data_IF_622773896491
#
_entry.id   IF_622773896491
#
_cell.length_a   1.000
_cell.length_b   1.000
_cell.length_c   1.000
_cell.angle_alpha   90.00
_cell.angle_beta   90.00
_cell.angle_gamma   90.00
#
_symmetry.space_group_name_H-M   'P 1'
#
loop_
_entity.id
_entity.type
_entity.pdbx_description
1 polymer ?
#
# COMPACT_ATOMS: atom_id res chain seq x y z
N UNK A 1 33.76 -9.91 -1.73
CA UNK A 1 32.38 -10.00 -1.48
C UNK A 1 31.81 -9.55 0.05
N UNK A 2 32.40 -10.52 1.29
CA UNK A 2 32.04 -10.49 2.30
C UNK A 2 32.64 -8.83 3.01
N UNK A 3 33.92 -8.99 2.39
CA UNK A 3 35.39 -8.51 2.74
C UNK A 3 34.98 -6.78 2.24
N UNK A 4 33.95 -6.52 1.11
CA UNK A 4 33.72 -5.22 0.64
C UNK A 4 32.30 -4.79 1.46
N UNK A 5 31.76 -5.48 2.59
CA UNK A 5 30.42 -5.06 3.48
C UNK A 5 30.83 -5.54 4.56
N UNK A 6 32.17 -4.90 5.63
CA UNK A 6 32.32 -5.34 6.60
C UNK A 6 31.44 -5.21 8.13
N UNK A 7 30.60 -4.11 7.28
CA UNK A 7 29.32 -3.97 8.68
C UNK A 7 27.87 -4.62 8.25
N UNK A 8 28.25 -5.32 7.52
CA UNK A 8 26.49 -5.96 6.93
C UNK A 8 26.20 -7.21 8.01
N UNK A 9 25.17 -6.16 8.49
CA UNK A 9 24.22 -7.11 9.62
C UNK A 9 23.72 -8.44 8.61
N UNK A 10 23.24 -8.14 7.84
CA UNK A 10 22.62 -9.68 7.08
C UNK A 10 23.21 -9.57 5.26
N UNK A 11 22.70 -10.58 4.76
CA UNK A 11 23.53 -10.79 3.63
C UNK A 11 22.63 -11.90 3.28
N UNK A 12 21.48 -11.81 2.35
CA UNK A 12 20.62 -12.92 1.87
C UNK A 12 21.07 -12.98 0.05
N UNK A 13 20.95 -14.00 -0.12
CA UNK A 13 20.90 -14.44 -2.06
C UNK A 13 19.76 -14.15 -2.33
N UNK A 14 19.18 -13.64 -3.32
CA UNK A 14 18.01 -13.56 -3.71
C UNK A 14 17.37 -13.44 -5.52
N UNK A 15 16.36 -13.46 -5.77
CA UNK A 15 16.22 -13.32 -7.39
C UNK A 15 15.55 -12.06 -7.28
N UNK A 16 16.27 -10.90 -8.30
CA UNK A 16 16.22 -9.64 -8.40
C UNK A 16 15.54 -9.47 -10.43
N UNK A 17 14.44 -9.73 -10.66
CA UNK A 17 14.00 -9.65 -11.89
C UNK A 17 14.21 -11.00 -13.04
N UNK A 18 14.59 -12.16 -12.17
CA UNK A 18 14.96 -13.37 -12.80
C UNK A 18 16.72 -13.50 -12.21
N UNK A 19 17.07 -12.18 -12.17
CA UNK A 19 18.80 -12.58 -12.08
C UNK A 19 19.17 -12.85 -10.07
N UNK A 20 20.14 -13.66 -10.16
CA UNK A 20 20.62 -13.79 -9.02
C UNK A 20 21.28 -12.89 -8.38
N UNK A 21 21.21 -12.47 -7.20
CA UNK A 21 21.24 -10.98 -6.19
C UNK A 21 21.94 -11.09 -5.27
N UNK A 22 22.91 -10.34 -4.21
CA UNK A 22 22.87 -10.25 -3.10
C UNK A 22 22.33 -9.35 -2.81
N UNK A 23 21.20 -9.59 -1.51
CA UNK A 23 20.91 -8.49 -0.42
C UNK A 23 21.23 -8.18 0.68
N UNK A 24 22.13 -6.97 0.57
CA UNK A 24 23.35 -6.61 2.21
C UNK A 24 22.29 -5.73 2.71
N UNK A 25 22.59 -5.55 3.89
CA UNK A 25 21.19 -5.06 4.90
C UNK A 25 22.65 -4.83 6.04
N UNK A 26 23.39 -3.41 5.90
CA UNK A 26 23.95 -2.43 6.96
C UNK A 26 23.56 -1.23 7.76
N UNK A 27 23.89 -1.27 8.68
CA UNK A 27 23.56 0.58 9.53
C UNK A 27 22.96 1.41 8.65
N UNK A 28 24.01 1.43 7.03
CA UNK A 28 24.62 2.50 6.64
C UNK A 28 23.18 2.59 5.77
N UNK A 29 22.21 1.21 5.73
CA UNK A 29 21.23 0.80 4.53
C UNK A 29 21.34 -0.28 3.51
N UNK A 30 20.14 -0.47 2.58
CA UNK A 30 20.12 -1.34 2.03
C UNK A 30 21.05 -1.63 1.22
N UNK A 31 21.61 -2.78 0.30
CA UNK A 31 22.35 -2.58 -1.09
C UNK A 31 21.71 -3.38 -1.74
N UNK A 32 22.10 -3.72 -3.32
CA UNK A 32 21.80 -4.75 -4.39
C UNK A 32 23.12 -4.92 -4.99
N UNK A 33 23.92 -6.62 -4.77
CA UNK A 33 24.40 -6.44 -5.24
C UNK A 33 24.71 -7.72 -6.43
N UNK A 34 25.09 -7.40 -7.65
CA UNK A 34 24.70 -9.06 -8.98
C UNK A 34 25.78 -10.19 -8.32
N UNK A 35 25.18 -11.12 -7.94
CA UNK A 35 25.43 -12.33 -7.41
C UNK A 35 26.84 -13.08 -7.98
N UNK A 36 26.82 -12.67 -9.70
CA UNK A 36 27.48 -13.24 -10.38
C UNK A 36 29.03 -12.29 -10.68
N UNK A 37 28.88 -10.84 -11.25
CA UNK A 37 30.03 -9.98 -11.11
C UNK A 37 30.02 -9.71 -9.53
N UNK A 38 29.83 -9.54 -8.73
CA UNK A 38 30.11 -8.84 -7.46
C UNK A 38 29.82 -7.05 -7.53
N UNK A 39 29.08 -6.76 -8.63
CA UNK A 39 28.81 -5.62 -8.74
C UNK A 39 27.69 -4.91 -7.97
N UNK A 40 28.01 -3.62 -7.39
CA UNK A 40 26.81 -3.31 -7.05
C UNK A 40 25.87 -2.25 -7.83
N UNK A 41 24.31 -2.79 -7.61
CA UNK A 41 23.57 -2.24 -8.36
C UNK A 41 22.69 -1.15 -8.37
N UNK A 42 22.31 -1.24 -6.76
CA UNK A 42 21.96 0.05 -6.29
C UNK A 42 22.68 0.96 -5.96
N UNK A 43 22.52 2.55 -6.23
CA UNK A 43 21.00 2.80 -5.99
C UNK A 43 20.40 2.12 -7.58
N UNK A 44 19.18 2.37 -7.55
CA UNK A 44 18.91 2.15 -8.42
C UNK A 44 18.51 2.89 -9.57
N UNK A 45 18.78 3.02 -11.12
CA UNK A 45 18.00 3.65 -11.93
C UNK A 45 16.77 4.07 -12.39
N UNK A 46 16.31 4.65 -13.42
CA UNK A 46 14.86 4.68 -13.78
C UNK A 46 14.75 3.58 -14.69
N UNK A 47 15.95 3.30 -15.30
CA UNK A 47 15.58 2.11 -16.05
C UNK A 47 15.28 0.62 -15.24
N UNK A 48 16.24 0.85 -14.14
CA UNK A 48 15.95 -0.37 -13.39
C UNK A 48 14.89 -0.57 -12.70
N UNK A 49 14.38 0.01 -12.35
CA UNK A 49 13.01 0.54 -11.65
C UNK A 49 12.06 0.29 -12.78
N UNK A 50 11.93 0.79 -13.82
CA UNK A 50 11.13 0.36 -14.98
C UNK A 50 11.15 -1.23 -15.58
N UNK A 51 12.40 -1.48 -15.45
CA UNK A 51 12.56 -3.19 -15.52
C UNK A 51 11.40 -3.83 -14.86
N UNK A 52 12.27 -3.44 -13.47
CA UNK A 52 11.00 -3.84 -12.31
C UNK A 52 9.98 -4.13 -12.08
N UNK A 53 9.61 -2.80 -12.47
CA UNK A 53 7.79 -2.57 -13.12
C UNK A 53 7.05 -3.88 -13.48
N UNK A 54 7.95 -3.80 -15.03
CA UNK A 54 7.42 -4.24 -16.15
C UNK A 54 7.38 -6.14 -15.84
N UNK A 55 8.30 -6.32 -14.93
CA UNK A 55 8.58 -7.93 -14.25
C UNK A 55 7.64 -8.03 -13.59
N UNK A 56 7.35 -7.12 -13.18
CA UNK A 56 6.13 -7.20 -11.87
C UNK A 56 4.39 -7.04 -12.75
N UNK A 57 4.64 -6.42 -13.99
CA UNK A 57 3.21 -6.03 -14.32
C UNK A 57 2.89 -7.37 -15.43
N UNK A 58 1.74 -7.81 -15.23
CA UNK A 58 1.43 -9.03 -15.97
C UNK A 58 0.27 -8.40 -17.17
N UNK A 59 0.10 -7.62 -18.08
CA UNK A 59 -0.26 -6.81 -18.91
C UNK A 59 0.63 -6.42 -19.73
N UNK A 60 -0.13 -6.19 -20.75
CA UNK A 60 0.42 -5.37 -21.77
C UNK A 60 0.01 -3.29 -21.28
N UNK A 61 0.85 -2.50 -21.22
CA UNK A 61 0.99 -1.40 -21.23
C UNK A 61 1.91 -0.72 -21.03
N UNK A 62 2.39 0.59 -22.29
CA UNK A 62 3.15 1.98 -22.33
C UNK A 62 3.50 2.25 -20.81
N UNK A 63 4.90 2.71 -20.80
CA UNK A 63 5.21 3.83 -19.17
C UNK A 63 4.83 4.75 -19.56
N UNK A 64 4.13 5.41 -18.72
CA UNK A 64 3.54 7.10 -19.04
C UNK A 64 4.40 7.58 -18.13
N UNK A 65 5.32 7.20 -17.16
CA UNK A 65 6.08 8.17 -16.51
C UNK A 65 6.72 7.66 -15.08
N UNK A 66 8.31 7.75 -15.08
CA UNK A 66 9.06 7.00 -14.28
C UNK A 66 9.69 8.56 -13.79
N UNK A 67 9.57 8.11 -11.69
CA UNK A 67 9.99 9.78 -11.71
C UNK A 67 10.42 8.87 -9.76
N UNK A 68 11.59 9.39 -9.71
CA UNK A 68 12.01 9.58 -7.84
C UNK A 68 11.32 10.27 -6.98
N UNK A 69 10.53 9.96 -6.15
CA UNK A 69 10.03 10.54 -4.93
C UNK A 69 10.76 10.42 -3.62
N UNK A 70 11.16 11.92 -4.02
CA UNK A 70 12.28 12.11 -2.20
C UNK A 70 11.93 13.02 -1.46
N UNK A 71 10.56 14.02 -1.23
CA UNK A 71 10.25 14.76 -0.97
C UNK A 71 8.86 13.92 -0.18
N UNK A 72 8.58 14.16 0.84
CA UNK A 72 7.22 13.43 1.48
C UNK A 72 5.94 14.08 1.03
N UNK A 73 6.42 15.79 0.96
CA UNK A 73 5.08 16.51 0.47
C UNK A 73 4.58 16.20 -0.96
N UNK A 74 5.50 16.12 -1.86
CA UNK A 74 5.30 15.21 -3.13
C UNK A 74 4.87 13.70 -2.90
N UNK A 75 5.12 13.31 -2.52
CA UNK A 75 4.26 11.65 -2.24
C UNK A 75 3.08 11.64 -2.29
N UNK A 76 2.46 10.87 -2.73
CA UNK A 76 1.01 10.68 -3.44
C UNK A 76 0.19 9.95 -1.84
N UNK A 77 -1.22 10.11 -1.00
CA UNK A 77 -1.23 9.70 -0.13
C UNK A 77 -1.05 8.50 0.44
N UNK A 78 -1.25 7.62 -0.61
CA UNK A 78 -1.54 6.28 -0.61
C UNK A 78 0.14 5.76 -0.59
N UNK A 79 0.73 6.33 -0.37
CA UNK A 79 2.66 6.00 0.35
C UNK A 79 2.85 6.78 1.44
N UNK A 80 2.27 7.44 2.02
CA UNK A 80 2.93 8.40 3.09
C UNK A 80 3.54 8.10 4.20
N UNK A 81 3.01 6.66 4.39
CA UNK A 81 3.37 5.75 5.78
C UNK A 81 4.55 5.05 5.23
N UNK A 82 5.10 4.89 3.82
CA UNK A 82 6.19 4.41 3.31
C UNK A 82 7.66 5.00 3.51
N UNK A 83 8.73 4.48 3.70
CA UNK A 83 10.03 5.15 3.65
C UNK A 83 10.18 6.02 2.07
N UNK A 84 11.54 7.34 2.16
CA UNK A 84 11.02 7.58 0.84
C UNK A 84 13.41 7.48 1.09
N UNK A 85 13.38 7.76 -0.17
CA UNK A 85 13.15 7.23 -1.50
C UNK A 85 12.44 6.84 -1.54
N UNK A 86 12.02 6.75 -3.24
CA UNK A 86 10.97 5.89 -4.08
C UNK A 86 10.97 5.97 -5.00
N UNK A 87 11.46 5.14 -6.13
CA UNK A 87 11.07 5.81 -7.42
C UNK A 87 9.51 5.16 -8.17
N UNK A 88 8.14 5.75 -8.14
CA UNK A 88 7.22 5.61 -9.02
C UNK A 88 7.23 5.44 -10.42
N UNK A 89 6.97 4.28 -10.88
CA UNK A 89 6.45 4.24 -12.17
C UNK A 89 5.16 4.04 -13.00
N UNK A 90 4.47 4.90 -13.32
CA UNK A 90 3.07 5.02 -13.72
C UNK A 90 2.70 4.40 -15.26
N UNK A 91 2.31 3.27 -15.42
CA UNK A 91 1.59 2.53 -16.71
C UNK A 91 0.22 3.33 -17.33
N UNK A 92 0.56 3.37 -18.79
CA UNK A 92 -0.85 4.28 -19.36
C UNK A 92 -1.53 2.66 -19.64
N UNK A 93 -2.82 2.70 -18.70
CA UNK A 93 -3.45 1.60 -18.53
C UNK A 93 -5.00 1.76 -18.02
N UNK A 94 -6.23 1.50 -18.45
CA UNK A 94 -7.49 2.24 -18.01
C UNK A 94 -7.23 1.63 -16.54
N UNK A 95 -6.36 1.21 -15.72
CA UNK A 95 -6.29 1.14 -14.23
C UNK A 95 -5.74 2.29 -13.48
N UNK A 96 -4.95 2.96 -14.21
CA UNK A 96 -3.97 4.18 -13.83
C UNK A 96 -2.86 3.48 -12.75
N UNK A 97 -2.28 2.44 -13.15
CA UNK A 97 -1.27 1.43 -12.46
C UNK A 97 -0.55 1.97 -12.26
N UNK A 98 0.52 2.51 -10.70
CA UNK A 98 1.39 2.79 -10.46
C UNK A 98 2.26 1.98 -9.48
N UNK A 99 3.29 1.16 -9.74
CA UNK A 99 4.46 0.89 -9.10
C UNK A 99 5.67 1.43 -8.36
N UNK A 100 5.63 1.22 -7.15
CA UNK A 100 6.59 2.04 -6.02
C UNK A 100 7.70 0.95 -5.62
N UNK A 101 9.05 1.21 -6.37
CA UNK A 101 10.06 0.30 -6.20
C UNK A 101 10.80 1.16 -5.12
N UNK A 102 11.98 0.46 -4.24
CA UNK A 102 12.49 0.80 -3.73
C UNK A 102 14.14 0.87 -4.34
N UNK A 103 14.70 1.87 -4.28
CA UNK A 103 15.79 2.25 -5.02
C UNK A 103 16.96 1.61 -4.45
N UNK A 104 17.15 1.46 -3.44
CA UNK A 104 18.04 0.79 -2.44
C UNK A 104 18.48 -0.85 -2.91
N UNK A 105 17.47 -1.28 -2.85
CA UNK A 105 17.32 -2.83 -2.68
C UNK A 105 16.43 -3.59 -3.20
N UNK A 106 15.47 -2.83 -4.31
CA UNK A 106 15.21 -3.12 -5.53
C UNK A 106 13.65 -3.68 -5.50
N UNK A 107 13.47 -3.83 -4.20
CA UNK A 107 12.20 -4.47 -3.91
C UNK A 107 10.50 -3.55 -4.70
N UNK A 108 9.82 -4.06 -4.67
CA UNK A 108 8.65 -3.97 -4.89
C UNK A 108 7.83 -3.38 -3.40
N UNK A 109 7.48 -1.98 -3.75
CA UNK A 109 7.25 -1.75 -2.08
C UNK A 109 5.73 -1.90 -2.44
N UNK A 110 4.79 -1.67 -3.18
CA UNK A 110 3.73 -1.32 -3.43
C UNK A 110 2.89 -1.61 -4.30
N UNK A 111 2.29 -1.96 -5.43
CA UNK A 111 1.07 -1.48 -6.37
C UNK A 111 0.10 -0.45 -6.07
N UNK A 112 -0.42 0.23 -6.45
CA UNK A 112 -1.73 1.06 -6.84
C UNK A 112 -2.11 1.04 -8.25
N UNK A 113 -3.51 1.02 -8.27
CA UNK A 113 -4.91 1.02 -9.23
C UNK A 113 -5.60 1.55 -8.95
N UNK A 114 -6.48 2.08 -9.54
CA UNK A 114 -7.85 2.99 -9.85
C UNK A 114 -8.88 2.36 -8.49
N UNK A 115 -8.81 0.80 -8.84
CA UNK A 115 -10.14 -0.07 -8.15
C UNK A 115 -9.19 -0.10 -6.54
N UNK A 116 -8.28 0.00 -6.31
CA UNK A 116 -7.85 -0.21 -5.06
C UNK A 116 -7.62 1.32 -4.42
N UNK A 117 -7.96 2.34 -5.17
CA UNK A 117 -8.18 3.87 -4.67
C UNK A 117 -9.33 4.04 -4.68
N UNK A 118 -10.45 3.08 -5.19
CA UNK A 118 -11.78 3.33 -4.88
C UNK A 118 -12.26 2.83 -3.75
N UNK A 119 -11.78 1.58 -3.61
CA UNK A 119 -11.92 0.61 -2.19
C UNK A 119 -11.09 1.68 -0.90
N UNK A 120 -10.04 1.90 -0.76
CA UNK A 120 -9.24 2.65 -0.16
C UNK A 120 -10.47 3.89 0.49
N UNK A 121 -10.86 4.71 -0.45
CA UNK A 121 -11.63 5.69 -0.08
C UNK A 121 -13.13 5.47 0.28
N UNK A 122 -13.61 4.35 -0.10
CA UNK A 122 -14.73 3.60 0.41
C UNK A 122 -14.46 3.03 2.14
N UNK A 123 -13.35 2.19 2.08
CA UNK A 123 -13.12 1.92 3.44
C UNK A 123 -12.97 3.08 4.47
N UNK A 124 -12.15 4.23 4.11
CA UNK A 124 -12.21 5.39 4.77
C UNK A 124 -13.35 5.78 5.46
N UNK A 125 -14.65 5.87 4.28
CA UNK A 125 -16.17 6.36 4.64
C UNK A 125 -16.10 5.06 5.85
N UNK A 126 -16.22 3.59 5.54
CA UNK A 126 -16.69 2.51 6.04
C UNK A 126 -16.52 2.83 7.95
N UNK A 127 -15.13 3.21 7.85
CA UNK A 127 -14.36 3.26 9.76
C UNK A 127 -14.38 4.61 9.94
N UNK A 128 -14.77 5.38 8.87
CA UNK A 128 -15.17 7.00 9.47
C UNK A 128 -13.97 7.65 9.98
N UNK A 129 -12.90 6.77 9.75
CA UNK A 129 -11.38 7.70 10.07
C UNK A 129 -10.96 8.26 8.79
N UNK A 130 -10.89 9.85 8.89
CA UNK A 130 -10.55 10.35 7.63
C UNK A 130 -8.70 11.18 8.34
N UNK A 131 -7.79 10.76 8.87
CA UNK A 131 -6.90 10.69 9.31
C UNK A 131 -5.66 9.82 8.72
N UNK A 132 -6.04 9.18 9.75
CA UNK A 132 -4.63 7.69 9.16
C UNK A 132 -5.35 6.46 9.11
N UNK A 133 -6.81 6.32 8.19
CA UNK A 133 -7.19 5.38 7.49
C UNK A 133 -6.77 3.98 7.99
N UNK A 134 -6.54 3.86 9.57
CA UNK A 134 -6.50 2.71 10.12
C UNK A 134 -6.69 2.11 11.11
N UNK A 135 -7.25 3.60 12.30
CA UNK A 135 -7.75 3.50 13.00
C UNK A 135 -9.55 3.00 13.08
N UNK A 136 -9.73 1.73 13.43
CA UNK A 136 -11.44 1.38 13.45
C UNK A 136 -12.05 1.79 15.26
N UNK A 137 -11.17 2.30 16.10
CA UNK A 137 -11.54 2.72 17.28
C UNK A 137 -11.65 3.95 17.41
N UNK A 138 -11.72 4.84 16.53
CA UNK A 138 -12.04 6.38 16.60
C UNK A 138 -13.28 6.92 16.89
N UNK A 139 -13.23 7.77 17.65
CA UNK A 139 -14.32 8.40 18.54
C UNK A 139 -15.84 8.86 17.36
N UNK A 140 -15.40 9.46 16.31
CA UNK A 140 -16.73 9.02 15.31
C UNK A 140 -17.38 7.99 15.20
N UNK A 141 -16.51 6.66 14.66
CA UNK A 141 -16.98 5.51 14.79
C UNK A 141 -17.76 5.18 15.94
N UNK A 142 -16.93 5.16 17.06
CA UNK A 142 -18.02 4.88 18.33
C UNK A 142 -18.98 5.79 18.54
N UNK A 143 -19.64 6.40 18.54
CA UNK A 143 -20.42 7.71 18.16
C UNK A 143 -21.89 7.25 17.23
N UNK A 144 -21.58 7.02 16.08
CA UNK A 144 -22.35 6.66 15.34
C UNK A 144 -22.63 4.87 15.34
N UNK A 145 -22.09 4.71 16.14
CA UNK A 145 -22.47 3.25 16.61
C UNK A 145 -23.16 3.01 17.45
N UNK A 146 -23.06 3.90 18.80
CA UNK A 146 -24.12 4.10 19.93
C UNK A 146 -25.52 4.89 19.21
N UNK A 147 -25.32 5.59 18.23
CA UNK A 147 -26.68 6.43 17.33
C UNK A 147 -27.50 5.30 16.69
N UNK A 148 -26.68 3.83 16.29
CA UNK A 148 -27.02 3.50 15.29
C UNK A 148 -28.08 2.18 16.51
N UNK A 149 -26.95 1.66 17.61
CA UNK A 149 -27.68 1.08 18.30
C UNK A 149 -28.84 1.20 19.63
N UNK A 150 -29.12 2.71 19.71
CA UNK A 150 -30.17 3.35 20.03
C UNK A 150 -31.31 3.65 19.37
N UNK A 151 -30.94 3.58 17.69
CA UNK A 151 -32.09 3.81 16.87
C UNK A 151 -32.20 2.56 16.51
N UNK A 152 -31.99 0.90 16.77
CA UNK A 152 -32.12 -0.20 16.68
C UNK A 152 -33.04 -0.26 17.67
N UNK A 153 -32.75 0.05 19.20
CA UNK A 153 -33.64 -0.70 20.20
C UNK A 153 -35.17 0.48 20.14
N UNK A 154 -34.88 1.82 19.69
CA UNK A 154 -36.43 2.42 19.70
C UNK A 154 -37.12 1.74 18.53
N UNK A 155 -36.47 1.57 17.13
CA UNK A 155 -37.20 0.44 15.91
C UNK A 155 -37.70 -0.76 16.79
N UNK A 156 -37.11 -1.23 17.57
CA UNK A 156 -37.74 -3.13 17.52
C UNK A 156 -38.81 -2.29 18.67
N UNK A 157 -38.72 -1.61 19.90
CA UNK A 157 -39.67 -1.39 20.79
C UNK A 157 -40.99 -0.94 19.79
N UNK A 158 -41.11 0.48 18.76
CA UNK A 158 -41.51 0.62 18.17
C UNK A 158 -42.36 -0.66 17.55
N UNK A 159 -42.28 -1.75 16.97
CA UNK A 159 -42.05 -2.64 16.11
C UNK A 159 -43.19 -3.64 17.20
N UNK A 160 -42.76 -3.67 18.56
CA UNK A 160 -43.49 -5.06 19.44
C UNK A 160 -44.90 -4.20 19.79
N UNK A 161 -44.75 -2.56 20.35
CA UNK A 161 -46.08 -1.67 20.10
C UNK A 161 -47.13 -1.82 18.91
N UNK A 162 -46.93 -1.63 17.41
CA UNK A 162 -47.43 -1.69 16.85
C UNK A 162 -48.08 -2.99 16.10
N UNK A 163 -47.27 -4.45 16.59
CA UNK A 163 -48.34 -5.64 16.60
C UNK A 163 -48.79 -5.93 17.30
N UNK A 164 -48.78 -5.21 19.05
CA UNK A 164 -49.90 -5.31 19.84
C UNK A 164 -50.93 -4.29 19.46
N UNK A 165 -50.79 -3.28 19.29
CA UNK A 165 -52.28 -2.42 18.71
C UNK A 165 -52.87 -3.34 17.43
N UNK A 166 -52.23 -3.92 16.55
CA UNK A 166 -53.11 -4.48 15.86
C UNK A 166 -53.69 -6.02 16.13
N UNK A 167 -53.19 -6.43 17.21
CA UNK A 167 -53.95 -7.88 17.71
C UNK A 167 -55.27 -7.28 18.48
N UNK A 168 -55.72 -6.43 19.38
CA UNK A 168 -56.83 -5.26 19.58
C UNK A 168 -57.35 -5.14 18.50
N UNK A 169 -57.14 -4.69 17.77
CA UNK A 169 -58.45 -4.36 16.70
C UNK A 169 -59.06 -5.47 15.98
N UNK A 170 -58.52 -6.66 16.32
CA UNK A 170 -59.11 -8.23 15.43
C UNK A 170 -59.78 -8.77 16.70
N UNK A 171 -60.04 -8.21 17.91
CA UNK A 171 -60.92 -8.89 18.72
C UNK A 171 -62.11 -7.79 19.15
#
# INVERSE_FOLDING_TARGET
>A
MVDDYPDASEIVLASWIGQPVFRVRSPAGSHLVDAETGRQISPLTQDDAIAVARYHYTRTADIASARLLVDAEEAPTEIQSRPLPLWRVDFDDAGSTAFYVSPDDGSLITRRHTYWRIFDFAWMLHIMDYEERADVNNTLLRISAGLGLVLSVLGMWLLFFSFRRRRRSLS
#
